data_IF_844132042809
#
_entry.id   IF_844132042809
#
_cell.length_a   1.000
_cell.length_b   1.000
_cell.length_c   1.000
_cell.angle_alpha   90.00
_cell.angle_beta   90.00
_cell.angle_gamma   90.00
#
_symmetry.space_group_name_H-M   'P 1'
#
loop_
_entity.id
_entity.type
_entity.pdbx_description
1 polymer ?
#
# COMPACT_ATOMS: atom_id res chain seq x y z
N UNK A 1 10.81 26.54 3.67
CA UNK A 1 9.67 26.03 4.98
C UNK A 1 9.09 24.65 4.72
N UNK A 2 8.83 24.39 6.23
CA UNK A 2 8.40 22.57 6.19
C UNK A 2 7.55 22.38 5.51
N UNK A 3 6.27 23.21 4.91
CA UNK A 3 4.88 22.34 3.78
C UNK A 3 5.84 22.07 2.79
N UNK A 4 6.54 22.70 1.92
CA UNK A 4 7.37 22.58 1.07
C UNK A 4 7.88 21.49 0.86
N UNK A 5 8.72 21.15 2.04
CA UNK A 5 9.38 19.57 1.72
C UNK A 5 8.40 18.71 1.87
N UNK A 6 7.15 18.42 2.88
CA UNK A 6 6.35 17.42 2.86
C UNK A 6 6.14 17.65 1.72
N UNK A 7 5.26 18.31 0.25
CA UNK A 7 4.55 18.17 -0.74
C UNK A 7 5.74 17.67 -1.67
N UNK A 8 6.28 17.71 -1.46
CA UNK A 8 7.98 17.32 -2.45
C UNK A 8 7.72 15.57 -2.17
N UNK A 9 7.83 15.43 -0.51
CA UNK A 9 8.11 14.05 -0.58
C UNK A 9 6.46 13.54 -0.49
N UNK A 10 5.58 13.80 -0.86
CA UNK A 10 4.28 13.35 -1.24
C UNK A 10 4.36 12.81 -2.67
N UNK A 11 5.12 13.56 -3.29
CA UNK A 11 4.82 13.60 -4.79
C UNK A 11 5.74 12.38 -5.48
N UNK A 12 7.32 12.28 -4.62
CA UNK A 12 8.47 11.40 -4.71
C UNK A 12 7.53 9.59 -4.15
N UNK A 13 6.84 10.00 -3.06
CA UNK A 13 6.71 8.62 -2.43
C UNK A 13 5.40 8.06 -3.10
N UNK A 14 4.67 8.73 -3.58
CA UNK A 14 3.18 8.31 -4.99
C UNK A 14 3.95 8.06 -6.49
N UNK A 15 4.94 8.72 -6.82
CA UNK A 15 6.33 8.41 -8.21
C UNK A 15 6.59 7.05 -7.59
N UNK A 16 7.27 6.59 -6.47
CA UNK A 16 7.72 5.48 -5.72
C UNK A 16 6.35 4.71 -5.83
N UNK A 17 5.43 4.81 -5.39
CA UNK A 17 4.78 3.99 -4.66
C UNK A 17 3.94 3.49 -6.76
N UNK A 18 3.43 4.20 -7.69
CA UNK A 18 3.21 3.97 -8.60
C UNK A 18 4.56 3.06 -9.58
N UNK A 19 5.31 3.22 -9.23
CA UNK A 19 6.41 2.72 -10.12
C UNK A 19 6.43 0.72 -9.27
N UNK A 20 6.16 1.19 -7.70
CA UNK A 20 6.01 -0.27 -7.46
C UNK A 20 4.84 -1.22 -7.69
N UNK A 21 3.90 -0.68 -8.19
CA UNK A 21 2.89 -1.13 -8.63
C UNK A 21 2.85 -1.97 -10.11
N UNK A 22 4.08 -0.71 -10.56
CA UNK A 22 4.44 -1.72 -12.00
C UNK A 22 5.18 -2.85 -11.74
N UNK A 23 6.14 -3.02 -10.89
CA UNK A 23 7.00 -4.18 -10.76
C UNK A 23 6.00 -4.95 -9.98
N UNK A 24 5.02 -4.92 -8.89
CA UNK A 24 3.91 -5.69 -8.66
C UNK A 24 3.61 -6.60 -10.01
N UNK A 25 2.94 -5.97 -10.63
CA UNK A 25 1.85 -6.53 -11.84
C UNK A 25 3.11 -7.51 -12.77
N UNK A 26 4.38 -6.70 -13.41
CA UNK A 26 5.49 -7.16 -13.90
C UNK A 26 5.60 -9.06 -13.23
N UNK A 27 6.41 -8.32 -11.76
CA UNK A 27 6.77 -9.91 -10.72
C UNK A 27 5.46 -10.71 -10.76
N UNK A 28 3.94 -10.83 -10.81
CA UNK A 28 3.12 -11.35 -11.10
C UNK A 28 3.05 -12.05 -12.06
N UNK A 29 3.21 -11.34 -13.00
CA UNK A 29 2.83 -11.58 -14.58
C UNK A 29 3.67 -12.79 -15.27
N UNK A 30 4.65 -12.66 -13.96
CA UNK A 30 6.11 -13.77 -14.55
C UNK A 30 5.78 -14.82 -13.75
N UNK A 31 5.68 -14.62 -12.71
CA UNK A 31 5.83 -15.82 -11.80
C UNK A 31 4.35 -16.98 -11.70
N UNK A 32 3.15 -16.04 -11.70
CA UNK A 32 2.29 -16.92 -12.43
C UNK A 32 2.05 -17.87 -13.28
N UNK A 33 3.31 -17.97 -13.91
CA UNK A 33 3.30 -18.88 -14.91
C UNK A 33 4.36 -20.24 -14.47
N UNK A 34 5.03 -20.21 -13.65
CA UNK A 34 5.89 -20.80 -12.98
C UNK A 34 5.89 -21.48 -11.63
N UNK A 35 4.79 -20.65 -10.56
CA UNK A 35 4.15 -21.09 -9.13
C UNK A 35 2.61 -21.13 -9.07
N UNK A 36 2.46 -21.72 -7.86
CA UNK A 36 1.28 -21.95 -7.41
C UNK A 36 0.87 -20.35 -7.25
N UNK A 37 -0.50 -19.58 -7.61
CA UNK A 37 -0.99 -18.66 -7.60
C UNK A 37 -0.95 -17.58 -6.30
N UNK A 38 -0.69 -18.05 -5.54
CA UNK A 38 -0.47 -17.61 -4.07
C UNK A 38 0.81 -16.86 -3.62
N UNK A 39 1.86 -18.15 -4.20
CA UNK A 39 2.95 -17.48 -4.37
C UNK A 39 3.14 -16.63 -5.23
N UNK A 40 3.03 -16.48 -6.10
CA UNK A 40 3.68 -15.62 -7.57
C UNK A 40 2.48 -13.91 -6.59
N UNK A 41 1.45 -14.04 -5.91
CA UNK A 41 0.83 -12.76 -5.63
C UNK A 41 1.96 -12.84 -3.95
N UNK A 42 2.12 -13.59 -3.15
CA UNK A 42 3.11 -12.91 -2.49
C UNK A 42 4.30 -12.61 -2.73
N UNK A 43 5.03 -12.93 -3.87
CA UNK A 43 6.25 -12.87 -3.99
C UNK A 43 6.29 -11.85 -4.17
N UNK A 44 5.60 -11.12 -5.83
CA UNK A 44 5.31 -10.34 -6.43
C UNK A 44 5.26 -8.63 -5.32
N UNK A 45 4.19 -9.07 -4.50
CA UNK A 45 3.73 -8.03 -3.40
C UNK A 45 5.26 -7.70 -2.18
N UNK A 46 6.01 -8.61 -2.13
CA UNK A 46 7.06 -8.38 -1.31
C UNK A 46 8.05 -7.57 -2.48
N UNK A 47 8.30 -8.45 -3.57
CA UNK A 47 9.11 -7.10 -4.19
C UNK A 47 8.33 -5.64 -4.68
N UNK A 48 7.39 -5.68 -4.54
CA UNK A 48 6.99 -4.18 -4.61
C UNK A 48 7.08 -4.03 -3.34
N UNK A 49 6.68 -4.12 -2.51
CA UNK A 49 7.23 -3.54 -0.71
C UNK A 49 8.64 -3.19 -0.85
N UNK A 50 9.69 -3.97 -1.06
CA UNK A 50 11.23 -4.33 -1.11
C UNK A 50 11.28 -3.42 -2.19
N UNK A 51 11.19 -2.98 -3.14
CA UNK A 51 11.65 -2.04 -4.18
C UNK A 51 11.00 -0.49 -4.09
N UNK A 52 9.69 -0.27 -3.35
CA UNK A 52 9.20 0.99 -2.86
C UNK A 52 10.50 1.22 -1.57
N UNK A 53 10.39 0.43 -0.58
CA UNK A 53 11.88 0.69 0.63
C UNK A 53 12.87 1.19 -0.41
N UNK A 54 13.49 0.77 -0.72
CA UNK A 54 14.77 1.24 -1.27
C UNK A 54 14.66 2.53 -2.23
N UNK A 55 13.82 2.48 -2.45
CA UNK A 55 13.89 3.96 -3.22
C UNK A 55 13.22 4.98 -2.37
N UNK A 56 12.31 4.66 -1.68
CA UNK A 56 11.60 5.91 -0.16
C UNK A 56 13.53 6.03 0.18
N UNK A 57 13.95 4.94 1.10
CA UNK A 57 15.46 5.11 1.48
C UNK A 57 15.99 5.82 0.79
N UNK A 58 16.46 5.92 -0.43
CA UNK A 58 17.33 6.49 -1.29
C UNK A 58 17.10 7.81 -1.80
N UNK A 59 15.74 7.89 -2.28
CA UNK A 59 15.48 9.22 -2.95
C UNK A 59 14.67 9.79 -1.94
N UNK A 60 13.26 9.58 -1.34
CA UNK A 60 12.56 10.22 -0.92
C UNK A 60 12.62 10.62 0.30
N UNK A 61 12.99 10.19 1.29
CA UNK A 61 13.65 10.05 2.49
C UNK A 61 15.18 10.32 2.62
N UNK A 62 16.22 10.53 1.54
CA UNK A 62 17.45 10.09 1.90
C UNK A 62 18.32 10.67 3.05
N UNK A 63 17.51 11.97 3.43
CA UNK A 63 17.98 12.60 4.68
C UNK A 63 17.45 12.48 6.12
N UNK A 64 16.20 11.69 5.98
CA UNK A 64 15.98 11.16 7.22
C UNK A 64 16.24 9.54 7.75
N UNK A 65 16.91 9.06 7.39
CA UNK A 65 18.27 7.92 8.26
C UNK A 65 17.92 7.64 9.20
N UNK A 66 17.46 7.87 10.20
CA UNK A 66 17.49 8.09 11.82
C UNK A 66 18.01 6.86 12.58
N UNK A 67 17.55 6.13 12.10
CA UNK A 67 17.49 4.66 12.63
C UNK A 67 18.23 3.88 11.73
N UNK A 68 18.77 2.25 12.23
CA UNK A 68 19.37 1.13 11.43
C UNK A 68 18.67 1.08 10.15
N UNK A 69 19.58 0.48 9.18
CA UNK A 69 18.12 0.34 7.91
C UNK A 69 18.16 -0.75 8.07
N UNK A 70 17.74 -2.38 8.59
CA UNK A 70 16.92 -3.12 8.74
C UNK A 70 15.29 -2.57 9.71
N UNK A 71 16.24 -1.31 10.60
CA UNK A 71 14.57 -1.66 11.92
C UNK A 71 13.78 -0.11 10.74
N UNK A 72 14.35 0.33 10.08
CA UNK A 72 13.38 0.81 8.70
C UNK A 72 12.53 0.11 7.96
N UNK A 73 13.21 -0.90 7.41
CA UNK A 73 12.74 -1.66 6.63
C UNK A 73 11.61 -2.88 7.33
N UNK A 74 11.74 -2.87 8.86
CA UNK A 74 10.67 -3.70 9.62
C UNK A 74 9.56 -2.54 9.84
N UNK A 75 9.87 -1.25 10.13
CA UNK A 75 8.87 -0.11 10.45
C UNK A 75 8.12 0.17 9.17
N UNK A 76 8.92 0.11 8.02
CA UNK A 76 7.82 0.05 6.65
C UNK A 76 7.38 -1.02 6.25
N UNK A 77 7.91 -2.42 6.79
CA UNK A 77 6.90 -3.16 6.40
C UNK A 77 5.31 -3.06 7.34
N UNK A 78 5.47 -2.68 8.47
CA UNK A 78 4.20 -2.66 9.68
C UNK A 78 3.63 -1.39 8.67
N UNK A 79 4.04 -0.69 8.56
CA UNK A 79 3.07 1.37 8.02
C UNK A 79 2.72 0.72 6.53
N UNK A 80 3.11 -0.28 5.98
CA UNK A 80 2.56 -1.01 4.49
C UNK A 80 1.48 -2.01 5.10
N UNK A 81 1.63 -2.26 6.12
CA UNK A 81 0.56 -3.76 6.90
C UNK A 81 -0.61 -2.85 7.27
N UNK A 82 -0.52 -1.95 8.15
CA UNK A 82 -1.60 -1.15 8.74
C UNK A 82 -2.40 0.14 7.71
N UNK A 83 -1.42 0.36 6.79
CA UNK A 83 -2.31 0.72 5.55
C UNK A 83 -2.84 -0.36 4.81
N UNK A 84 -2.43 -1.71 4.46
CA UNK A 84 -3.56 -2.15 3.44
C UNK A 84 -4.41 -2.58 4.93
N UNK A 85 -4.41 -2.99 5.87
CA UNK A 85 -5.81 -2.89 6.65
C UNK A 85 -7.06 -2.01 6.49
N UNK A 86 -5.93 -0.98 7.22
CA UNK A 86 -6.98 0.30 6.90
C UNK A 86 -7.94 0.43 4.90
N UNK A 87 -7.23 0.13 4.48
CA UNK A 87 -7.83 0.22 2.93
C UNK A 87 -8.92 -0.87 2.72
N UNK A 88 -8.57 -2.16 3.18
CA UNK A 88 -9.66 -3.11 3.59
C UNK A 88 -10.48 -2.70 4.35
N UNK A 89 -10.34 -2.36 5.41
CA UNK A 89 -11.70 -1.88 5.91
C UNK A 89 -12.11 -0.74 5.62
N UNK A 90 -11.96 0.19 4.76
CA UNK A 90 -12.87 1.07 4.59
C UNK A 90 -13.46 0.86 3.27
N UNK A 91 -13.07 -0.23 2.43
CA UNK A 91 -13.61 -0.86 1.37
C UNK A 91 -14.88 -1.54 1.40
N UNK A 92 -14.41 -2.93 2.85
CA UNK A 92 -15.56 -3.32 3.53
C UNK A 92 -16.64 -2.80 4.07
N UNK A 93 -16.23 -1.60 4.79
CA UNK A 93 -17.70 -0.55 5.45
C UNK A 93 -18.21 0.32 4.33
N UNK A 94 -17.60 0.36 3.55
CA UNK A 94 -18.53 1.63 2.40
C UNK A 94 -18.94 0.30 1.85
N UNK A 95 -18.77 -0.79 1.14
CA UNK A 95 -19.77 -2.22 0.66
C UNK A 95 -20.58 -2.56 1.67
N UNK A 96 -20.47 -2.69 3.16
CA UNK A 96 -21.66 -2.61 3.42
C UNK A 96 -22.84 -1.64 3.37
N UNK A 97 -22.56 -0.60 3.59
CA UNK A 97 -23.21 0.21 3.18
C UNK A 97 -24.09 1.06 2.18
N UNK A 98 -23.20 0.73 0.71
CA UNK A 98 -23.84 0.42 -0.61
C UNK A 98 -24.87 -0.88 -0.84
N UNK A 99 -24.35 -2.45 0.13
CA UNK A 99 -25.45 -2.81 -0.22
C UNK A 99 -27.02 -2.67 1.04
N UNK A 100 -26.60 -1.95 2.51
CA UNK A 100 -27.56 -1.95 3.07
C UNK A 100 -27.94 -2.74 3.89
N UNK A 101 -27.19 -4.01 4.14
CA UNK A 101 -26.67 -5.13 4.79
C UNK A 101 -25.13 -5.55 5.71
N UNK A 102 -24.90 -5.62 6.33
CA UNK A 102 -23.72 -6.15 7.24
C UNK A 102 -22.43 -7.07 6.27
N UNK A 103 -21.10 -7.18 5.94
CA UNK A 103 -20.54 -7.49 5.61
C UNK A 103 -20.20 -8.74 6.40
N UNK A 104 -20.61 -9.96 5.51
CA UNK A 104 -19.87 -11.05 6.29
C UNK A 104 -18.12 -11.65 5.08
N UNK A 105 -17.60 -11.56 6.12
CA UNK A 105 -15.86 -11.39 5.42
C UNK A 105 -16.01 -12.94 4.89
N UNK A 106 -16.65 -13.72 4.62
CA UNK A 106 -16.62 -15.34 4.28
C UNK A 106 -16.82 -15.07 2.70
N UNK A 107 -18.42 -14.38 2.59
CA UNK A 107 -18.87 -14.39 1.32
C UNK A 107 -18.47 -12.53 0.81
N UNK A 108 -17.54 -12.22 1.04
CA UNK A 108 -17.48 -10.81 0.81
C UNK A 108 -16.80 -11.07 -0.40
N UNK A 109 -16.20 -11.89 -1.03
CA UNK A 109 -15.19 -12.05 -2.05
C UNK A 109 -16.64 -12.18 -3.20
N UNK A 110 -17.29 -13.29 -3.30
CA UNK A 110 -18.53 -13.49 -3.80
C UNK A 110 -18.97 -12.66 -4.30
N UNK A 111 -19.74 -12.07 -3.76
CA UNK A 111 -20.73 -10.62 -3.44
C UNK A 111 -19.56 -9.23 -4.14
N UNK A 112 -18.67 -8.95 -3.95
CA UNK A 112 -17.96 -8.03 -4.51
C UNK A 112 -17.34 -8.12 -6.06
N UNK A 113 -17.11 -9.78 -6.59
CA UNK A 113 -16.96 -10.01 -7.97
C UNK A 113 -18.24 -9.74 -8.52
N UNK A 114 -19.39 -10.25 -7.50
CA UNK A 114 -20.75 -9.73 -8.69
C UNK A 114 -20.81 -8.39 -8.84
N UNK A 115 -20.82 -7.21 -8.37
CA UNK A 115 -20.60 -6.25 -8.78
C UNK A 115 -20.34 -5.78 -10.19
N UNK A 116 -20.63 -4.15 -10.99
CA UNK A 116 -20.00 -3.70 -12.28
C UNK A 116 -18.98 -3.65 -11.94
N UNK A 117 -18.03 -3.56 -12.40
CA UNK A 117 -16.70 -3.20 -12.47
C UNK A 117 -16.31 -2.34 -11.65
N UNK A 118 -16.80 -0.73 -12.52
CA UNK A 118 -16.55 0.11 -12.21
C UNK A 118 -17.55 0.54 -10.65
N UNK A 119 -18.34 0.12 -10.45
CA UNK A 119 -18.82 0.21 -8.64
C UNK A 119 -18.16 -0.10 -7.92
N UNK A 120 -17.36 -1.63 -8.12
CA UNK A 120 -16.55 -1.89 -7.17
C UNK A 120 -15.50 -1.27 -7.24
N UNK A 121 -14.94 -0.66 -8.00
CA UNK A 121 -14.03 0.27 -8.36
C UNK A 121 -13.93 1.67 -7.27
N UNK A 122 -15.55 2.15 -7.59
CA UNK A 122 -15.49 3.41 -6.69
C UNK A 122 -15.68 2.94 -5.31
N UNK A 123 -15.99 1.86 -5.28
CA UNK A 123 -16.17 1.40 -3.29
C UNK A 123 -14.71 1.32 -3.28
N UNK A 124 -13.59 1.40 -4.12
CA UNK A 124 -12.01 0.85 -3.49
C UNK A 124 -11.44 1.74 -3.54
N UNK A 125 -11.69 2.49 -4.39
CA UNK A 125 -11.07 4.22 -4.53
C UNK A 125 -10.85 5.07 -3.41
N UNK A 126 -11.76 5.19 -2.26
CA UNK A 126 -11.41 6.10 -0.49
C UNK A 126 -10.64 4.87 0.72
N UNK A 127 -10.93 3.58 0.10
CA UNK A 127 -10.01 2.54 0.90
C UNK A 127 -8.75 2.80 0.43
N UNK A 128 -8.07 2.71 -1.14
CA UNK A 128 -6.66 3.19 -2.04
C UNK A 128 -6.21 4.26 -1.33
N UNK A 129 -6.84 5.59 -1.20
CA UNK A 129 -6.75 6.92 -0.92
C UNK A 129 -6.39 6.48 0.98
N UNK A 130 -7.24 6.49 1.36
CA UNK A 130 -6.97 6.59 3.21
C UNK A 130 -5.78 5.98 3.56
N UNK A 131 -5.87 4.49 3.38
CA UNK A 131 -4.30 3.31 3.09
C UNK A 131 -3.41 4.23 2.55
N UNK A 132 -3.03 5.11 1.59
CA UNK A 132 -2.00 5.62 0.71
C UNK A 132 -1.80 6.74 1.76
N UNK A 133 -2.63 7.71 2.61
CA UNK A 133 -2.41 8.26 3.52
C UNK A 133 -1.73 8.20 4.92
N UNK A 134 -2.25 7.04 5.36
CA UNK A 134 -1.50 6.49 6.24
C UNK A 134 -0.40 5.89 6.47
N UNK A 135 0.00 5.10 5.00
CA UNK A 135 1.74 4.41 4.62
C UNK A 135 1.81 6.30 4.59
N UNK A 136 1.63 6.91 3.84
CA UNK A 136 2.73 8.26 3.82
C UNK A 136 3.01 8.87 5.25
N UNK A 137 1.69 8.99 5.81
CA UNK A 137 1.91 9.70 7.16
C UNK A 137 2.54 8.81 8.46
N UNK A 138 2.56 7.12 8.47
CA UNK A 138 3.59 6.50 8.72
C UNK A 138 4.76 6.72 8.62
N UNK A 139 5.32 6.50 7.06
CA UNK A 139 6.62 6.54 6.47
C UNK A 139 7.03 8.12 6.96
N UNK A 140 6.63 8.85 7.23
CA UNK A 140 7.00 10.45 7.47
C UNK A 140 7.37 10.32 8.72
N UNK A 141 6.28 10.11 9.70
CA UNK A 141 6.62 10.30 10.81
C UNK A 141 7.39 9.41 11.81
N UNK A 142 7.18 8.38 11.70
CA UNK A 142 7.84 6.74 12.33
C UNK A 142 8.88 6.44 11.56
N UNK A 143 8.61 5.80 10.71
CA UNK A 143 9.94 4.76 9.32
C UNK A 143 11.06 6.37 9.59
N UNK A 144 10.86 7.44 8.77
CA UNK A 144 12.22 7.80 8.27
C UNK A 144 12.09 9.22 9.31
N UNK A 145 11.88 9.13 10.18
CA UNK A 145 12.62 10.34 11.73
C UNK A 145 13.79 10.56 11.65
N UNK A 146 14.14 12.13 12.14
CA UNK A 146 15.44 12.18 12.29
C UNK A 146 15.71 11.61 14.41
N UNK A 147 14.53 11.75 14.56
CA UNK A 147 15.00 11.64 16.35
C UNK A 147 15.32 9.73 16.88
N UNK A 148 15.20 8.94 16.21
CA UNK A 148 15.46 7.49 16.26
C UNK A 148 16.89 7.01 16.34
#
# INVERSE_FOLDING_TARGET
MPSVDILRRLVFYSLVGASGTVVNEVAFAVLQKVSALVIAVLVALELSILWNFVLNDSITFKDRRGSPFLARLLKFHSASAVGSVVQVMTTLVLFALYKGDPVNLVEVVGEVAGLPYFTAALLNLPGIILGFVIRFAMSYLWVWNKRA
#
